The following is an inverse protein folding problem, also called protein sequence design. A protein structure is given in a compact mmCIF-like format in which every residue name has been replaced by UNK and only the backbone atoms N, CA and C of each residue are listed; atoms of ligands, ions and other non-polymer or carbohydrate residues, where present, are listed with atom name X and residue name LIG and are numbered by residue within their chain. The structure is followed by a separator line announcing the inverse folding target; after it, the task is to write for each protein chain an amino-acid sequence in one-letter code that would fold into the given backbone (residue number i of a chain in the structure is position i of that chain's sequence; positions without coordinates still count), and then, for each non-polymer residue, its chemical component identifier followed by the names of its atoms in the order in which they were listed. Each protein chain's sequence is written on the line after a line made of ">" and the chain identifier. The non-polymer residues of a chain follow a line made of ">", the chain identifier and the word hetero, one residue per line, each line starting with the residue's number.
data_IF_951328038349
#
_entry.id   IF_951328038349
#
_cell.length_a   1.000
_cell.length_b   1.000
_cell.length_c   1.000
_cell.angle_alpha   90.00
_cell.angle_beta   90.00
_cell.angle_gamma   90.00
#
_symmetry.space_group_name_H-M   'P 1'
#
loop_
_entity.id
_entity.type
_entity.pdbx_description
1 polymer ?
#
# COMPACT_ATOMS: atom_id res chain seq x y z
N UNK A 1 -3.87 17.91 1.21
CA UNK A 1 -3.37 17.03 0.35
C UNK A 1 -3.46 15.70 0.81
N UNK A 2 -4.42 14.75 0.50
CA UNK A 2 -4.69 13.41 0.70
C UNK A 2 -3.36 12.36 0.19
N UNK A 3 -2.77 11.33 0.77
CA UNK A 3 -2.16 10.86 0.84
C UNK A 3 -1.71 9.98 -0.80
N UNK A 4 -2.68 9.72 -1.21
CA UNK A 4 -2.77 9.12 -2.66
C UNK A 4 -1.91 10.58 -3.58
N UNK A 5 -2.84 11.44 -3.51
CA UNK A 5 -2.15 12.81 -4.25
C UNK A 5 -0.66 13.27 -4.06
N UNK A 6 -0.87 12.84 -2.63
CA UNK A 6 1.38 13.45 -1.79
C UNK A 6 2.09 12.05 -2.98
N UNK A 7 1.74 11.02 -3.12
CA UNK A 7 2.33 9.78 -3.76
C UNK A 7 2.68 10.09 -5.04
N UNK A 8 1.04 10.54 -5.70
CA UNK A 8 1.32 11.06 -7.00
C UNK A 8 2.45 12.13 -7.88
N UNK A 9 2.57 13.04 -7.05
CA UNK A 9 2.99 14.32 -6.84
C UNK A 9 4.36 14.07 -6.67
N UNK A 10 4.95 13.11 -5.80
CA UNK A 10 6.44 13.05 -5.53
C UNK A 10 6.98 12.04 -6.07
N UNK A 11 6.03 11.01 -6.28
CA UNK A 11 7.15 9.68 -6.99
C UNK A 11 6.90 9.72 -8.68
N UNK A 12 8.22 9.19 -9.39
CA UNK A 12 7.91 8.49 -10.88
C UNK A 12 7.18 7.11 -10.51
N UNK A 13 6.10 7.33 -11.77
CA UNK A 13 5.36 5.66 -11.82
C UNK A 13 4.49 5.36 -12.69
N UNK A 14 4.17 3.99 -12.88
CA UNK A 14 3.30 3.96 -14.12
C UNK A 14 1.97 3.23 -13.35
N UNK A 15 1.23 4.56 -13.34
CA UNK A 15 -0.01 4.20 -13.27
C UNK A 15 -0.68 3.26 -13.64
N UNK A 16 -1.32 2.03 -13.32
CA UNK A 16 -2.55 1.00 -13.73
C UNK A 16 -3.94 1.86 -14.04
N UNK A 17 -4.37 1.55 -15.48
CA UNK A 17 -5.90 1.93 -16.02
C UNK A 17 -6.71 2.04 -14.68
N UNK A 18 -6.63 0.90 -13.49
CA UNK A 18 -7.70 0.66 -12.48
C UNK A 18 -7.76 1.69 -11.31
N UNK A 19 -6.46 2.79 -11.53
CA UNK A 19 -6.35 3.72 -10.60
C UNK A 19 -7.23 4.88 -11.25
N UNK A 20 -8.80 4.89 -11.25
CA UNK A 20 -9.29 6.44 -11.55
C UNK A 20 -9.47 7.22 -10.27
N UNK A 21 -9.22 8.30 -9.79
CA UNK A 21 -9.85 9.40 -9.14
C UNK A 21 -8.67 9.13 -8.05
N UNK A 22 -9.44 9.98 -6.75
CA UNK A 22 -8.13 9.95 -5.60
C UNK A 22 -8.11 8.94 -4.72
N UNK A 23 -9.16 7.98 -4.40
CA UNK A 23 -9.62 6.94 -3.80
C UNK A 23 -9.13 5.53 -3.98
N UNK A 24 -8.27 5.03 -4.83
CA UNK A 24 -7.18 3.87 -5.25
C UNK A 24 -6.44 4.42 -6.05
N UNK A 25 -5.41 3.81 -5.61
CA UNK A 25 -4.11 4.11 -6.35
C UNK A 25 -2.96 2.18 -6.43
N UNK A 26 -3.13 1.78 -7.92
CA UNK A 26 -2.41 1.01 -8.14
C UNK A 26 -1.58 1.45 -9.05
N UNK A 27 0.15 1.56 -8.81
CA UNK A 27 1.11 2.32 -9.62
C UNK A 27 2.17 1.11 -9.50
N UNK A 28 2.83 1.04 -10.72
CA UNK A 28 4.48 0.16 -10.31
C UNK A 28 5.88 1.39 -10.64
N UNK A 29 6.37 1.19 -9.71
CA UNK A 29 7.70 2.09 -9.47
C UNK A 29 9.46 1.14 -8.61
N UNK A 30 10.19 2.23 -9.00
CA UNK A 30 11.20 1.46 -8.62
C UNK A 30 11.57 1.67 -7.17
N UNK A 31 11.93 0.32 -7.17
CA UNK A 31 12.83 0.36 -5.83
C UNK A 31 13.33 0.95 -5.07
N UNK A 32 14.26 1.44 -5.63
CA UNK A 32 15.09 3.15 -5.21
C UNK A 32 14.47 4.19 -4.47
N UNK A 33 13.18 4.20 -5.13
CA UNK A 33 12.11 5.15 -4.17
C UNK A 33 11.83 4.69 -2.91
N UNK A 34 11.90 3.56 -2.67
CA UNK A 34 10.94 2.38 -1.77
C UNK A 34 11.44 3.29 -0.20
N UNK A 35 12.41 3.40 -0.01
CA UNK A 35 12.95 4.23 1.48
C UNK A 35 11.87 5.63 1.87
N UNK A 36 11.89 6.14 0.53
CA UNK A 36 11.26 7.73 0.62
C UNK A 36 10.04 7.37 0.95
N UNK A 37 9.50 6.45 0.27
CA UNK A 37 8.03 6.07 -0.01
C UNK A 37 7.07 5.21 1.81
N UNK A 38 8.29 4.34 1.57
CA UNK A 38 7.84 4.11 3.32
C UNK A 38 8.00 4.68 4.15
N UNK A 39 9.03 5.95 4.33
CA UNK A 39 8.63 7.46 5.63
C UNK A 39 7.46 8.55 5.09
N UNK A 40 6.99 8.25 3.83
CA UNK A 40 5.41 8.92 3.81
C UNK A 40 4.46 8.14 4.11
N UNK A 41 4.48 7.04 4.09
CA UNK A 41 3.45 5.95 4.45
C UNK A 41 3.66 5.89 5.77
N UNK A 42 4.65 5.65 6.66
CA UNK A 42 4.68 5.94 8.19
C UNK A 42 4.19 6.81 8.56
N UNK A 43 4.20 8.09 7.74
CA UNK A 43 3.70 9.69 8.72
C UNK A 43 2.12 9.56 8.20
N UNK A 44 1.54 8.82 7.40
CA UNK A 44 0.21 8.92 7.33
C UNK A 44 -0.54 7.96 8.10
N UNK A 45 0.10 6.95 8.13
CA UNK A 45 -0.53 5.58 8.57
C UNK A 45 0.05 5.04 9.85
N UNK A 46 1.09 5.49 10.24
CA UNK A 46 2.15 4.56 11.26
C UNK A 46 3.13 3.28 10.76
N UNK A 47 3.18 2.68 11.67
CA UNK A 47 4.13 1.90 11.08
C UNK A 47 3.60 0.48 10.47
N UNK A 48 3.98 -0.43 9.63
CA UNK A 48 3.73 -1.17 8.90
C UNK A 48 3.03 -2.50 9.97
N UNK A 49 1.83 -2.74 9.73
CA UNK A 49 0.91 -3.67 10.19
C UNK A 49 2.02 -4.82 9.57
N UNK A 50 1.90 -5.11 8.43
CA UNK A 50 2.92 -6.34 8.10
C UNK A 50 4.43 -5.66 7.42
N UNK A 51 5.30 -5.81 8.38
CA UNK A 51 6.47 -6.13 7.47
C UNK A 51 7.10 -6.89 6.42
N UNK A 52 8.30 -6.49 5.58
CA UNK A 52 8.31 -7.34 4.42
C UNK A 52 9.46 -8.38 5.47
N UNK A 53 9.33 -9.67 4.75
CA UNK A 53 9.84 -10.89 5.68
C UNK A 53 9.41 -11.11 6.97
N UNK A 54 8.38 -11.10 7.67
CA UNK A 54 7.62 -11.12 8.15
C UNK A 54 5.95 -11.72 8.16
N UNK A 55 5.33 -12.48 8.77
CA UNK A 55 4.26 -12.55 9.22
C UNK A 55 3.68 -11.91 9.95
N UNK A 56 2.59 -11.10 10.20
CA UNK A 56 1.46 -10.37 10.75
C UNK A 56 0.07 -11.11 10.93
N UNK A 57 -0.14 -11.00 12.58
CA UNK A 57 -1.34 -11.31 12.59
C UNK A 57 -2.58 -9.87 12.45
N UNK A 58 -3.28 -10.34 11.38
CA UNK A 58 -4.24 -8.81 11.18
C UNK A 58 -5.70 -8.80 11.44
N UNK A 59 -6.63 -7.72 12.15
CA UNK A 59 -7.92 -8.50 12.49
C UNK A 59 -8.60 -8.60 11.03
N UNK A 60 -9.57 -9.49 11.45
CA UNK A 60 -10.22 -10.50 10.40
C UNK A 60 -10.95 -9.66 9.05
N UNK A 61 -11.08 -8.23 9.02
CA UNK A 61 -12.06 -7.61 8.51
C UNK A 61 -10.61 -6.70 7.48
N UNK A 62 -9.20 -6.46 8.42
CA UNK A 62 -8.60 -6.48 7.35
C UNK A 62 -7.94 -7.48 6.98
N UNK A 63 -7.92 -8.70 6.95
CA UNK A 63 -7.80 -9.72 6.05
C UNK A 63 -8.49 -9.79 5.18
N UNK A 64 -9.86 -9.45 4.95
CA UNK A 64 -10.63 -9.69 3.73
C UNK A 64 -10.25 -8.54 3.22
N UNK A 65 -9.83 -7.17 3.35
CA UNK A 65 -9.51 -5.77 2.73
C UNK A 65 -8.11 -6.66 2.41
N UNK A 66 -7.41 -7.01 2.76
CA UNK A 66 -5.88 -7.68 2.07
C UNK A 66 -6.12 -8.90 0.85
N UNK A 67 -7.33 -9.78 1.03
CA UNK A 67 -7.45 -10.85 0.24
C UNK A 67 -8.23 -10.17 -0.91
N UNK A 68 -8.63 -9.11 -1.03
CA UNK A 68 -9.35 -8.49 -2.01
C UNK A 68 -8.95 -7.83 -2.73
N UNK A 69 -7.55 -7.51 -2.39
CA UNK A 69 -6.14 -7.06 -2.77
C UNK A 69 -5.40 -8.34 -3.39
N UNK A 70 -5.55 -9.33 -3.48
CA UNK A 70 -5.28 -10.16 -3.87
C UNK A 70 -3.85 -11.23 -2.79
N UNK A 71 -4.14 -10.88 -1.47
CA UNK A 71 -3.19 -11.59 -0.87
C UNK A 71 -2.39 -10.49 0.15
N UNK A 72 -1.50 -11.28 1.11
CA UNK A 72 0.20 -10.48 1.22
C UNK A 72 0.76 -12.04 1.06
N UNK A 73 1.89 -11.60 1.22
CA UNK A 73 2.92 -12.39 0.55
C UNK A 73 4.06 -12.34 1.61
N UNK A 74 5.29 -13.65 2.14
CA UNK A 74 5.99 -12.87 2.74
C UNK A 74 6.74 -11.39 2.58
N UNK A 75 7.29 -11.56 1.65
CA UNK A 75 8.46 -10.78 0.92
C UNK A 75 7.37 -8.67 0.34
N UNK A 76 5.86 -9.24 1.04
CA UNK A 76 5.20 -7.98 0.62
C UNK A 76 4.87 -7.08 2.18
N UNK A 77 4.77 -6.11 2.43
CA UNK A 77 4.16 -4.76 3.14
C UNK A 77 2.78 -4.65 3.30
N UNK A 78 2.73 -4.42 4.38
CA UNK A 78 1.06 -3.50 4.57
C UNK A 78 0.65 -2.84 5.37
N UNK A 79 0.56 -1.56 5.10
CA UNK A 79 0.23 -0.45 5.93
C UNK A 79 -1.22 -0.02 6.20
N UNK A 80 -1.79 0.47 7.28
CA UNK A 80 -3.14 0.67 7.53
C UNK A 80 -3.24 1.36 8.50
N UNK A 81 -4.56 2.41 8.59
CA UNK A 81 -4.77 3.49 9.23
C UNK A 81 -5.99 3.51 9.70
N UNK A 82 -6.97 3.30 10.59
CA UNK A 82 -8.60 2.75 10.60
C UNK A 82 -8.71 3.79 11.62
N UNK A 83 -9.77 4.45 10.83
CA UNK A 83 -10.10 5.89 11.42
C UNK A 83 -12.31 5.67 11.84
N UNK A 84 -12.56 4.85 13.13
CA UNK A 84 -13.94 4.91 12.72
C UNK A 84 -14.38 3.59 11.92
N UNK A 85 -14.88 3.44 10.81
CA UNK A 85 -15.19 2.95 10.11
C UNK A 85 -14.49 2.85 8.55
N UNK A 86 -13.91 3.40 8.57
CA UNK A 86 -12.89 3.99 7.00
C UNK A 86 -11.11 3.29 7.78
N UNK A 87 -10.85 3.05 6.88
CA UNK A 87 -9.66 2.27 6.60
C UNK A 87 -8.75 2.80 5.56
N UNK A 88 -7.78 3.78 5.62
CA UNK A 88 -6.93 4.08 4.62
C UNK A 88 -5.71 2.97 4.86
N UNK A 89 -5.61 2.53 3.70
CA UNK A 89 -4.16 1.45 3.42
C UNK A 89 -2.90 1.88 2.33
N UNK A 90 -2.22 1.00 2.63
CA UNK A 90 -0.68 0.80 1.60
C UNK A 90 -0.27 -0.36 2.10
N UNK A 91 -0.41 -1.25 0.78
CA UNK A 91 0.50 -2.67 0.07
C UNK A 91 1.72 -2.15 -1.03
N UNK A 92 2.62 -3.01 -0.20
CA UNK A 92 3.76 -2.80 -1.34
C UNK A 92 4.03 -3.92 -1.47
N UNK A 93 4.27 -4.43 -3.48
CA UNK A 93 4.33 -5.41 -3.73
C UNK A 93 5.64 -5.76 -4.26
N UNK A 94 6.97 -6.09 -3.45
CA UNK A 94 8.31 -6.13 -4.53
C UNK A 94 7.80 -7.32 -5.89
N UNK A 95 8.20 -7.35 -6.74
CA UNK A 95 8.23 -8.31 -7.92
C UNK A 95 9.36 -9.43 -7.68
N UNK A 96 9.22 -10.68 -7.46
CA UNK A 96 9.89 -11.34 -7.32
C UNK A 96 10.86 -11.60 -9.06
N UNK A 97 10.25 -11.42 -10.07
CA UNK A 97 11.04 -11.37 -11.54
C UNK A 97 11.39 -10.52 -11.91
N UNK A 98 11.76 -8.80 -11.18
CA UNK A 98 11.99 -8.09 -11.23
C UNK A 98 12.22 -7.26 -9.77
N UNK A 99 13.51 -7.58 -9.27
CA UNK A 99 13.52 -6.97 -8.00
C UNK A 99 13.80 -5.18 -8.14
N UNK A 100 14.07 -5.05 -9.33
CA UNK A 100 13.97 -3.14 -9.57
C UNK A 100 12.49 -2.63 -9.43
N UNK A 101 11.47 -3.38 -9.36
CA UNK A 101 10.03 -2.86 -9.54
C UNK A 101 9.32 -3.61 -8.06
N UNK A 102 8.60 -2.49 -7.78
CA UNK A 102 7.24 -2.84 -7.27
C UNK A 102 5.96 -1.92 -7.14
N UNK A 103 5.28 -3.09 -7.05
CA UNK A 103 3.77 -2.33 -7.15
C UNK A 103 3.18 -1.29 -5.93
N UNK A 104 2.84 -0.81 -5.43
CA UNK A 104 2.02 -0.13 -5.15
C UNK A 104 0.47 0.12 -4.72
N UNK A 105 -0.27 -0.87 -4.20
CA UNK A 105 -1.54 -0.64 -3.99
C UNK A 105 -2.06 0.55 -3.02
N UNK A 106 -2.99 1.23 -3.41
CA UNK A 106 -3.08 2.07 -1.77
C UNK A 106 -4.53 2.58 -2.36
N UNK A 107 -5.60 2.73 -1.15
CA UNK A 107 -6.77 3.25 -1.01
C UNK A 107 -7.63 3.44 -0.09
N UNK A 108 -8.67 3.64 0.10
CA UNK A 108 -9.56 4.06 1.38
C UNK A 108 -10.78 3.22 1.30
N UNK A 109 -10.48 2.49 2.41
CA UNK A 109 -12.02 1.50 1.78
C UNK A 109 -12.92 1.63 3.38
N UNK A 110 -14.60 1.30 3.17
CA UNK A 110 -15.04 1.67 4.46
C UNK A 110 -15.35 -0.21 4.99
N UNK A 111 -15.24 -0.26 6.31
CA UNK A 111 -15.43 -1.71 7.07
C UNK A 111 -17.01 -2.19 7.26
N UNK A 112 -17.64 -2.62 6.97
CA UNK A 112 -18.93 -3.15 6.73
C UNK A 112 -19.34 -3.74 8.03
#
# INVERSE_FOLDING_TARGET
>A
MNMIDEIRETFKMEIRPNSRGSDYLEAVMDTKDIELLNSLLKRYLGPAAKERGKEANLPKEIEELVDSLGGLRREQSFFYRQEGHQVVYAALWPWESDPTKVTLKSGVSELS
#
